data_IF_813777322588
#
_entry.id   IF_813777322588
#
_cell.length_a   1.000
_cell.length_b   1.000
_cell.length_c   1.000
_cell.angle_alpha   90.00
_cell.angle_beta   90.00
_cell.angle_gamma   90.00
#
_symmetry.space_group_name_H-M   'P 1'
#
loop_
_entity.id
_entity.type
_entity.pdbx_description
1 polymer ?
#
# COMPACT_ATOMS: atom_id res chain seq x y z
N UNK A 1 -18.23 -6.31 23.19
CA UNK A 1 -18.27 -5.66 21.90
C UNK A 1 -17.09 -6.46 21.04
N UNK A 2 -17.40 -7.50 20.34
CA UNK A 2 -16.78 -8.01 19.48
C UNK A 2 -15.57 -6.98 18.68
N UNK A 3 -14.12 -7.20 19.02
CA UNK A 3 -13.36 -6.39 18.02
C UNK A 3 -13.45 -6.63 16.55
N UNK A 4 -13.76 -5.70 15.85
CA UNK A 4 -13.71 -5.96 14.29
C UNK A 4 -12.73 -6.80 13.53
N UNK A 5 -12.37 -7.77 13.06
CA UNK A 5 -12.04 -8.20 12.50
C UNK A 5 -10.72 -7.06 11.98
N UNK A 6 -9.56 -6.86 12.64
CA UNK A 6 -8.18 -6.05 12.05
C UNK A 6 -7.64 -6.56 10.61
N UNK A 7 -8.48 -5.74 9.67
CA UNK A 7 -8.00 -6.36 7.90
C UNK A 7 -7.04 -6.44 7.96
N UNK A 8 -6.18 -7.71 7.88
CA UNK A 8 -4.45 -8.20 7.82
C UNK A 8 -3.46 -7.16 7.21
N UNK A 9 -2.93 -6.92 7.33
CA UNK A 9 -1.89 -5.89 6.60
C UNK A 9 -1.32 -6.63 5.56
N UNK A 10 -1.02 -5.53 4.61
CA UNK A 10 -0.60 -5.43 3.37
C UNK A 10 1.36 -5.82 3.49
N UNK A 11 1.85 -6.62 2.69
CA UNK A 11 3.08 -7.49 2.82
C UNK A 11 3.52 -6.75 0.92
N UNK A 12 4.80 -7.14 1.05
CA UNK A 12 5.37 -6.91 -0.60
C UNK A 12 4.71 -8.17 -1.20
N UNK A 13 4.34 -9.57 -0.92
CA UNK A 13 3.98 -10.15 -2.03
C UNK A 13 2.45 -10.18 -2.11
N UNK A 14 1.34 -9.16 -1.67
CA UNK A 14 0.39 -8.55 -2.26
C UNK A 14 0.07 -7.87 -3.56
N UNK A 15 1.11 -6.78 -3.51
CA UNK A 15 1.46 -5.85 -4.74
C UNK A 15 1.87 -6.69 -6.17
N UNK A 16 2.10 -8.27 -6.18
CA UNK A 16 2.53 -8.54 -7.25
C UNK A 16 4.50 -8.84 -7.61
N UNK A 17 4.34 -9.78 -8.27
CA UNK A 17 5.82 -10.22 -8.53
C UNK A 17 6.44 -9.01 -8.91
N UNK A 18 6.09 -7.84 -9.62
CA UNK A 18 7.20 -6.80 -10.04
C UNK A 18 7.47 -5.72 -8.92
N UNK A 19 6.76 -6.30 -8.06
CA UNK A 19 6.83 -5.56 -6.63
C UNK A 19 8.24 -5.37 -6.29
N UNK A 20 8.84 -6.46 -6.24
CA UNK A 20 9.97 -6.43 -5.89
C UNK A 20 11.40 -5.91 -6.73
N UNK A 21 10.85 -5.24 -8.18
CA UNK A 21 11.98 -4.61 -8.98
C UNK A 21 11.84 -3.38 -8.58
N UNK A 22 10.91 -2.66 -7.77
CA UNK A 22 10.81 -0.99 -7.21
C UNK A 22 11.84 -0.85 -6.35
N UNK A 23 12.26 0.60 -6.52
CA UNK A 23 13.34 1.26 -5.47
C UNK A 23 12.47 0.91 -4.02
N UNK A 24 13.49 0.46 -3.26
CA UNK A 24 13.49 0.15 -1.58
C UNK A 24 12.01 1.08 -0.91
N UNK A 25 12.84 2.29 -1.40
CA UNK A 25 12.24 3.42 -0.71
C UNK A 25 10.66 3.24 -1.59
N UNK A 26 10.51 3.07 -2.48
CA UNK A 26 9.06 3.39 -3.52
C UNK A 26 8.33 1.98 -2.33
N UNK A 27 8.89 0.99 -2.36
CA UNK A 27 8.39 -0.04 -1.64
C UNK A 27 8.06 0.11 -0.35
N UNK A 28 8.68 0.50 0.45
CA UNK A 28 8.25 1.08 1.81
C UNK A 28 7.08 1.94 1.62
N UNK A 29 7.02 3.05 1.11
CA UNK A 29 6.20 3.85 0.71
C UNK A 29 4.60 3.29 0.50
N UNK A 30 5.13 2.24 -0.50
CA UNK A 30 3.50 1.60 -0.96
C UNK A 30 2.80 1.16 -0.16
N UNK A 31 3.76 0.00 1.16
CA UNK A 31 3.25 -0.23 2.35
C UNK A 31 2.67 0.17 2.87
N UNK A 32 3.40 1.20 3.74
CA UNK A 32 2.94 2.17 4.61
C UNK A 32 1.58 2.72 4.33
N UNK A 33 1.54 3.75 3.01
CA UNK A 33 0.08 4.06 2.19
C UNK A 33 -1.16 2.66 2.31
N UNK A 34 -0.59 1.99 2.32
CA UNK A 34 -1.25 0.42 2.11
C UNK A 34 -1.68 0.26 3.21
N UNK A 35 -1.16 0.32 3.83
CA UNK A 35 -1.68 -0.29 5.41
C UNK A 35 -2.42 0.51 6.05
N UNK A 36 -2.32 1.77 5.92
CA UNK A 36 -3.13 2.69 5.98
C UNK A 36 -4.38 3.25 5.81
N UNK A 37 -4.59 2.95 4.55
CA UNK A 37 -5.62 2.89 3.92
C UNK A 37 -6.72 1.71 4.29
N UNK A 38 -5.68 0.44 4.29
CA UNK A 38 -6.56 -0.88 5.07
C UNK A 38 -7.25 -0.01 6.38
N UNK A 39 -6.48 0.54 7.00
CA UNK A 39 -7.02 1.05 8.77
C UNK A 39 -7.82 2.23 8.35
N UNK A 40 -8.08 3.30 7.77
CA UNK A 40 -8.77 4.31 7.30
C UNK A 40 -9.90 3.75 6.43
N UNK A 41 -10.08 3.34 5.69
CA UNK A 41 -11.05 2.74 4.73
C UNK A 41 -11.04 1.20 4.43
N UNK A 42 -11.56 0.57 5.30
CA UNK A 42 -12.06 -0.54 5.66
C UNK A 42 -12.89 -1.04 4.47
N UNK A 43 -13.77 -0.50 4.04
CA UNK A 43 -14.82 -0.97 2.83
C UNK A 43 -14.54 -0.96 2.15
N UNK A 44 -12.64 -0.81 1.24
CA UNK A 44 -12.28 -0.83 -0.07
C UNK A 44 -11.84 -2.37 -0.02
N UNK A 45 -11.45 -3.00 -1.19
CA UNK A 45 -10.70 -4.24 -1.62
C UNK A 45 -9.22 -3.94 -1.57
N UNK A 46 -8.87 -5.25 -0.96
CA UNK A 46 -7.50 -4.86 -0.87
C UNK A 46 -6.96 -4.78 -2.32
N UNK A 47 -7.28 -4.72 -3.73
CA UNK A 47 -6.89 -4.35 -4.34
C UNK A 47 -6.82 -3.16 -4.82
N UNK A 48 -7.94 -2.20 -4.66
CA UNK A 48 -8.20 -1.21 -4.58
C UNK A 48 -7.01 -0.33 -3.94
N UNK A 49 -6.78 -0.38 -2.92
CA UNK A 49 -6.12 -0.10 -1.34
C UNK A 49 -4.70 -0.59 -2.27
N UNK A 50 -4.35 -1.46 -2.86
CA UNK A 50 -2.89 -1.72 -3.31
C UNK A 50 -2.43 -0.82 -4.17
N UNK A 51 -3.56 -0.79 -5.32
CA UNK A 51 -3.44 0.34 -6.24
C UNK A 51 -3.33 2.05 -6.11
N UNK A 52 -4.59 2.27 -5.54
CA UNK A 52 -4.30 3.73 -4.39
C UNK A 52 -3.12 3.92 -3.95
N UNK A 53 -2.14 2.88 -3.33
CA UNK A 53 -1.05 3.15 -2.30
C UNK A 53 0.50 3.22 -3.37
N UNK A 54 -0.17 2.36 -4.64
CA UNK A 54 1.29 2.07 -5.58
C UNK A 54 0.88 3.53 -6.60
N UNK A 55 0.11 4.23 -6.88
CA UNK A 55 -0.18 5.42 -7.10
C UNK A 55 0.27 6.54 -6.71
N UNK A 56 -0.05 6.61 -5.60
CA UNK A 56 0.58 7.59 -4.37
C UNK A 56 2.09 7.83 -3.54
N UNK A 57 2.48 6.28 -3.88
CA UNK A 57 3.87 6.03 -3.70
C UNK A 57 4.68 6.27 -5.13
N UNK A 58 4.09 6.07 -6.26
CA UNK A 58 5.07 6.32 -7.10
C UNK A 58 4.50 7.70 -7.75
N UNK A 59 4.08 8.78 -7.17
CA UNK A 59 3.73 10.10 -7.23
C UNK A 59 4.79 10.95 -6.35
N UNK A 60 4.70 10.17 -5.03
CA UNK A 60 5.62 10.92 -4.01
C UNK A 60 7.46 10.56 -4.46
N UNK A 61 7.40 9.47 -4.98
CA UNK A 61 8.90 8.96 -5.83
C UNK A 61 9.23 10.23 -6.42
N UNK A 62 8.58 10.06 -7.62
CA UNK A 62 8.49 11.09 -8.62
C UNK A 62 8.34 12.51 -8.15
N UNK A 63 7.77 13.07 -7.46
CA UNK A 63 8.44 14.55 -6.42
C UNK A 63 9.46 14.94 -6.17
N UNK A 64 10.11 13.86 -5.25
CA UNK A 64 11.30 13.72 -4.75
C UNK A 64 12.52 13.70 -5.69
N UNK A 65 12.49 12.98 -6.99
CA UNK A 65 13.48 12.28 -8.12
C UNK A 65 13.55 14.17 -8.78
N UNK A 66 12.94 14.96 -8.13
CA UNK A 66 12.81 16.18 -9.49
C UNK A 66 13.86 17.44 -8.82
#
# INVERSE_FOLDING_TARGET
MANPPTPKPLVEADFGPDFSDYEPKLRQMALEIGNELLRDEPEKTRTDIIRIALERARRWWLDRAG
#
